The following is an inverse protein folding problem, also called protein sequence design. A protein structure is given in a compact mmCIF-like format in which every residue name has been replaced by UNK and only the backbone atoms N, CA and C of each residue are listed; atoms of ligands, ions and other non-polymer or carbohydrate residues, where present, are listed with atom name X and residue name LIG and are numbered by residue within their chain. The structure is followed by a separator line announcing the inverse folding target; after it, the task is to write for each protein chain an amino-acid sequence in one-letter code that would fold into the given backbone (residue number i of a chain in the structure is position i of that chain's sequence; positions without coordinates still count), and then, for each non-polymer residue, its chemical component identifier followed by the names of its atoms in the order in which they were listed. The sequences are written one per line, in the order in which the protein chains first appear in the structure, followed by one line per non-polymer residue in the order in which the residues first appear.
data_IF_216724799845
#
_entry.id   IF_216724799845
#
_cell.length_a   1.000
_cell.length_b   1.000
_cell.length_c   1.000
_cell.angle_alpha   90.00
_cell.angle_beta   90.00
_cell.angle_gamma   90.00
#
_symmetry.space_group_name_H-M   'P 1'
#
loop_
_entity.id
_entity.type
_entity.pdbx_description
1 polymer ?
#
# COMPACT_ATOMS: atom_id res chain seq x y z
N UNK A 1 -10.42 -15.03 7.70
CA UNK A 1 -10.51 -13.84 6.61
C UNK A 1 -10.33 -13.08 6.39
N UNK A 2 -10.44 -11.81 7.20
CA UNK A 2 -10.25 -10.95 7.83
C UNK A 2 -8.52 -10.20 8.01
N UNK A 3 -7.96 -11.65 8.82
CA UNK A 3 -6.50 -11.23 8.93
C UNK A 3 -5.60 -11.25 7.82
N UNK A 4 -5.94 -11.85 7.31
CA UNK A 4 -5.60 -12.82 5.42
C UNK A 4 -5.26 -11.68 5.02
N UNK A 5 -6.80 -11.29 4.60
CA UNK A 5 -6.97 -9.93 3.86
C UNK A 5 -6.08 -8.33 4.42
N UNK A 6 -6.06 -8.40 5.78
CA UNK A 6 -4.88 -6.70 6.25
C UNK A 6 -3.63 -7.60 5.80
N UNK A 7 -3.30 -8.97 6.34
CA UNK A 7 -2.01 -8.90 5.72
C UNK A 7 -1.47 -8.64 4.01
N UNK A 8 -2.16 -9.29 3.27
CA UNK A 8 -2.06 -9.64 1.99
C UNK A 8 -2.17 -7.78 1.45
N UNK A 9 -3.03 -6.62 2.17
CA UNK A 9 -3.04 -5.44 1.16
C UNK A 9 -1.50 -4.67 2.13
N UNK A 10 -1.08 -5.23 3.37
CA UNK A 10 0.21 -4.38 3.63
C UNK A 10 1.39 -4.76 2.58
N UNK A 11 1.55 -6.25 2.68
CA UNK A 11 2.85 -6.60 1.00
C UNK A 11 2.49 -6.04 -0.01
N UNK A 12 0.98 -5.96 -0.29
CA UNK A 12 0.95 -5.21 -1.94
C UNK A 12 0.93 -3.87 -1.76
N UNK A 13 0.80 -2.78 -1.00
CA UNK A 13 1.25 -1.68 -0.61
C UNK A 13 2.80 -1.85 -0.36
N UNK A 14 3.65 -2.21 0.49
CA UNK A 14 5.08 -2.63 0.44
C UNK A 14 5.42 -3.20 -1.24
N UNK A 15 4.98 -3.46 -1.89
CA UNK A 15 5.70 -4.19 -3.49
C UNK A 15 5.76 -3.14 -4.32
N UNK A 16 3.92 -2.29 -4.33
CA UNK A 16 3.95 -0.96 -4.78
C UNK A 16 4.93 -0.06 -4.70
N UNK A 17 5.35 0.38 -3.59
CA UNK A 17 6.65 1.36 -3.28
C UNK A 17 7.73 1.15 -3.90
N UNK A 18 8.29 -0.55 -3.52
CA UNK A 18 9.16 -0.93 -4.22
C UNK A 18 9.51 -0.98 -5.79
N UNK A 19 8.35 -1.58 -6.82
CA UNK A 19 8.64 -1.31 -7.84
C UNK A 19 8.48 0.05 -8.15
N UNK A 20 7.66 0.77 -7.55
CA UNK A 20 7.51 2.50 -7.95
C UNK A 20 8.94 3.15 -7.96
N UNK A 21 9.79 3.07 -7.39
CA UNK A 21 11.25 3.19 -6.91
C UNK A 21 12.23 2.55 -7.89
N UNK A 22 11.64 1.35 -8.81
CA UNK A 22 12.24 0.63 -9.84
C UNK A 22 11.87 1.49 -10.70
N UNK A 23 10.93 1.91 -11.44
CA UNK A 23 10.26 2.50 -12.46
C UNK A 23 11.10 3.87 -12.63
N UNK A 24 11.30 4.36 -10.98
CA UNK A 24 11.90 6.06 -11.18
C UNK A 24 13.25 5.69 -11.51
N UNK A 25 14.32 4.81 -11.69
CA UNK A 25 15.58 4.18 -12.00
C UNK A 25 15.83 4.85 -13.42
N UNK A 26 14.44 3.55 -14.02
CA UNK A 26 13.81 3.72 -15.54
C UNK A 26 13.32 4.92 -16.39
N UNK A 27 13.49 5.61 -15.69
CA UNK A 27 13.14 6.55 -16.46
C UNK A 27 11.61 6.75 -16.11
N UNK A 28 10.61 6.11 -15.77
CA UNK A 28 9.41 6.11 -15.80
C UNK A 28 8.62 7.03 -14.52
N UNK A 29 8.57 7.77 -14.97
CA UNK A 29 8.87 9.13 -13.54
C UNK A 29 7.08 9.17 -13.31
N UNK A 30 6.16 9.37 -14.45
CA UNK A 30 4.42 8.89 -14.43
C UNK A 30 4.03 7.97 -13.81
N UNK A 31 4.41 6.73 -14.24
CA UNK A 31 4.45 5.80 -13.34
C UNK A 31 4.50 5.72 -12.02
N UNK A 32 5.92 5.98 -11.97
CA UNK A 32 6.70 5.48 -10.88
C UNK A 32 5.77 6.85 -9.62
N UNK A 33 5.47 8.01 -10.39
CA UNK A 33 4.64 9.14 -9.10
C UNK A 33 3.53 8.63 -8.87
N UNK A 34 2.67 8.08 -9.77
CA UNK A 34 0.90 6.99 -10.17
C UNK A 34 1.43 5.81 -8.89
N UNK A 35 2.33 5.43 -8.94
CA UNK A 35 2.34 4.37 -8.04
C UNK A 35 2.56 4.92 -6.35
N UNK A 36 3.71 5.65 -6.29
CA UNK A 36 3.59 5.84 -4.85
C UNK A 36 2.72 6.95 -4.17
N UNK A 37 1.64 7.94 -5.13
CA UNK A 37 0.81 8.29 -4.94
C UNK A 37 -0.55 7.19 -4.43
N UNK A 38 -0.72 5.99 -5.27
CA UNK A 38 -1.73 4.82 -5.14
C UNK A 38 -1.42 3.84 -3.60
N UNK A 39 -0.29 3.81 -3.69
CA UNK A 39 0.46 3.47 -2.46
C UNK A 39 0.30 3.88 -0.98
N UNK A 40 0.50 5.13 -0.94
CA UNK A 40 0.54 5.91 0.27
C UNK A 40 -0.93 6.46 0.45
N UNK A 41 -2.11 6.53 -0.39
CA UNK A 41 -2.91 6.39 0.12
C UNK A 41 -4.58 5.35 0.45
N UNK A 42 -3.68 3.89 -0.25
CA UNK A 42 -3.65 3.05 0.16
C UNK A 42 -3.36 2.86 1.42
N UNK A 43 -2.49 3.05 2.33
CA UNK A 43 -1.26 2.98 3.33
C UNK A 43 -2.66 3.71 3.98
N UNK A 44 -2.48 5.28 4.02
CA UNK A 44 -3.87 5.88 4.23
C UNK A 44 -5.25 5.58 4.44
N UNK A 45 -5.56 4.88 3.98
CA UNK A 45 -7.22 4.17 3.74
C UNK A 45 -7.17 2.84 4.45
N UNK A 46 -5.79 2.38 4.72
CA UNK A 46 -5.84 0.94 5.82
C UNK A 46 -5.66 1.26 7.25
N UNK A 47 -4.76 2.52 7.46
CA UNK A 47 -4.79 3.37 8.88
C UNK A 47 -6.26 3.58 9.24
N UNK A 48 -6.77 4.22 8.40
CA UNK A 48 -7.83 4.93 8.67
C UNK A 48 -9.29 3.64 8.96
N UNK A 49 -8.70 2.28 8.10
CA UNK A 49 -9.93 1.57 8.78
C UNK A 49 -9.77 0.71 9.62
N UNK A 50 -8.12 0.28 10.80
CA UNK A 50 -7.87 -0.05 11.72
C UNK A 50 -8.00 0.79 12.69
N UNK A 51 -8.03 1.65 12.45
CA UNK A 51 -8.37 2.82 13.62
C UNK A 51 -10.23 2.71 13.78
N UNK A 52 -10.86 2.66 12.61
CA UNK A 52 -12.67 2.98 12.45
C UNK A 52 -13.18 1.91 13.19
N UNK A 53 -12.68 0.60 12.65
CA UNK A 53 -12.41 -1.00 13.57
C UNK A 53 -12.02 -1.13 14.23
N UNK A 54 -12.02 -1.19 15.87
CA UNK A 54 -11.39 -2.20 16.85
C UNK A 54 -10.97 -3.33 15.91
N UNK A 55 -9.91 -3.49 15.46
CA UNK A 55 -10.14 -5.00 14.54
C UNK A 55 -9.07 -5.90 15.71
N UNK A 56 -9.68 -6.33 16.26
CA UNK A 56 -9.33 -7.19 17.33
C UNK A 56 -8.28 -8.52 16.56
N UNK A 57 -6.98 -8.24 16.69
CA UNK A 57 -6.18 -9.37 15.99
C UNK A 57 -6.06 -10.60 16.82
N UNK A 58 -7.25 -10.88 17.16
CA UNK A 58 -7.09 -12.54 17.80
C UNK A 58 -7.01 -13.76 16.92
#
# INVERSE_FOLDING_TARGET
MKTFFTLTTIILIVIASIVSFVLFQHGHYAFSALLVLTSYLSAALWIYVLQTKKVVLS
#
